data_IF_051406960439
#
_entry.id   IF_051406960439
#
_cell.length_a   1.000
_cell.length_b   1.000
_cell.length_c   1.000
_cell.angle_alpha   90.00
_cell.angle_beta   90.00
_cell.angle_gamma   90.00
#
_symmetry.space_group_name_H-M   'P 1'
#
loop_
_entity.id
_entity.type
_entity.pdbx_description
1 polymer ?
#
# COMPACT_ATOMS: atom_id res chain seq x y z
N UNK A 1 26.44 -11.36 36.46
CA UNK A 1 27.28 -9.98 35.46
C UNK A 1 25.79 -9.34 34.89
N UNK A 2 26.31 -7.70 35.56
CA UNK A 2 26.22 -7.04 35.19
C UNK A 2 25.88 -6.67 33.56
N UNK A 3 24.51 -7.51 32.98
CA UNK A 3 24.19 -6.29 31.60
C UNK A 3 24.15 -5.01 31.57
N UNK A 4 25.39 -4.39 30.78
CA UNK A 4 25.06 -3.08 30.78
C UNK A 4 23.44 -2.77 29.55
N UNK A 5 23.01 -2.24 30.12
CA UNK A 5 21.59 -2.11 29.88
C UNK A 5 22.05 -1.57 28.37
N UNK A 6 21.71 -1.83 27.52
CA UNK A 6 21.51 -1.59 26.22
C UNK A 6 20.58 -0.84 25.99
N UNK A 7 20.58 0.46 25.65
CA UNK A 7 19.72 1.50 25.35
C UNK A 7 18.77 1.20 24.47
N UNK A 8 17.16 0.67 24.90
CA UNK A 8 16.57 0.10 23.90
C UNK A 8 16.28 0.85 22.34
N UNK A 9 15.70 1.06 21.08
CA UNK A 9 15.65 1.39 20.17
C UNK A 9 14.56 2.59 20.62
N UNK A 10 14.82 3.63 19.92
CA UNK A 10 14.11 4.68 20.36
C UNK A 10 12.11 4.06 19.56
N UNK A 11 12.50 4.15 18.46
CA UNK A 11 11.43 3.42 18.16
C UNK A 11 10.57 2.42 18.75
N UNK A 12 11.28 1.49 19.10
CA UNK A 12 10.47 0.39 19.97
C UNK A 12 9.84 1.30 21.15
N UNK A 13 10.45 2.33 21.71
CA UNK A 13 10.36 3.10 23.00
C UNK A 13 9.01 3.73 22.80
N UNK A 14 8.64 4.30 21.56
CA UNK A 14 7.64 4.98 20.92
C UNK A 14 6.64 4.10 21.02
N UNK A 15 6.60 3.30 20.82
CA UNK A 15 5.55 2.03 20.12
C UNK A 15 5.46 1.45 21.80
N UNK A 16 6.06 1.45 23.06
CA UNK A 16 6.02 0.76 24.04
C UNK A 16 4.33 0.65 24.31
N UNK A 17 3.28 1.80 24.01
CA UNK A 17 2.36 1.09 24.71
C UNK A 17 1.52 0.31 24.08
N UNK A 18 2.04 -0.63 23.05
CA UNK A 18 1.27 -1.94 22.32
C UNK A 18 1.77 -3.03 23.06
N UNK A 19 3.01 -2.94 23.74
CA UNK A 19 4.00 -4.07 24.82
C UNK A 19 3.79 -3.63 25.98
N UNK A 20 2.84 -2.79 26.70
CA UNK A 20 2.84 -2.41 27.92
C UNK A 20 2.41 -3.32 29.09
N UNK A 21 1.40 -4.22 28.40
CA UNK A 21 1.13 -5.90 28.76
C UNK A 21 1.83 -6.65 29.32
N UNK A 22 3.16 -6.70 28.53
CA UNK A 22 3.99 -8.25 27.98
C UNK A 22 4.34 -8.27 29.51
N UNK A 23 3.75 -9.79 29.42
CA UNK A 23 4.78 -10.51 30.86
C UNK A 23 5.90 -11.42 30.15
N UNK A 24 7.13 -11.12 30.77
CA UNK A 24 8.45 -11.98 30.45
C UNK A 24 8.44 -13.17 31.04
N UNK A 25 8.36 -14.21 31.10
CA UNK A 25 9.30 -15.33 31.75
C UNK A 25 10.61 -14.60 32.62
N UNK A 26 10.86 -14.99 33.69
CA UNK A 26 11.81 -14.39 34.79
C UNK A 26 13.39 -14.86 33.75
N UNK A 27 13.69 -15.78 33.09
CA UNK A 27 14.47 -16.49 32.47
C UNK A 27 14.93 -15.82 31.20
N UNK A 28 14.05 -15.30 30.39
CA UNK A 28 13.80 -14.65 29.53
C UNK A 28 14.79 -13.15 29.22
N UNK A 29 15.55 -12.68 28.25
CA UNK A 29 16.32 -11.84 28.63
C UNK A 29 15.42 -11.11 26.90
N UNK A 30 14.57 -10.36 27.11
CA UNK A 30 13.57 -9.79 26.42
C UNK A 30 14.16 -8.77 25.52
N UNK A 31 15.19 -7.91 26.43
CA UNK A 31 16.02 -6.77 26.00
C UNK A 31 17.04 -7.63 24.48
N UNK A 32 17.47 -7.83 24.35
CA UNK A 32 17.89 -8.59 24.09
C UNK A 32 17.30 -9.35 22.62
N UNK A 33 15.80 -10.18 22.82
CA UNK A 33 15.06 -10.31 21.63
C UNK A 33 14.79 -8.58 21.14
N UNK A 34 14.55 -7.76 21.63
CA UNK A 34 14.05 -6.60 21.29
C UNK A 34 15.40 -6.16 20.48
N UNK A 35 16.80 -6.25 20.66
CA UNK A 35 18.15 -5.53 19.88
C UNK A 35 17.99 -6.59 18.74
N UNK A 36 17.66 -8.16 18.46
CA UNK A 36 17.95 -8.71 17.61
C UNK A 36 16.58 -9.11 16.27
N UNK A 37 15.81 -8.57 16.61
CA UNK A 37 14.60 -8.51 15.92
C UNK A 37 13.90 -7.16 15.82
N UNK A 38 14.03 -6.38 16.57
CA UNK A 38 13.24 -5.02 16.18
C UNK A 38 13.83 -4.05 15.50
N UNK A 39 13.22 -3.16 14.68
CA UNK A 39 13.40 -2.47 13.41
C UNK A 39 14.25 -1.43 14.02
N UNK A 40 15.54 -1.11 14.41
CA UNK A 40 16.42 0.06 14.76
C UNK A 40 16.21 1.42 14.49
N UNK A 41 14.53 1.83 13.15
CA UNK A 41 13.57 2.80 12.54
C UNK A 41 13.11 2.96 12.27
N UNK A 42 12.51 4.38 12.48
CA UNK A 42 10.83 4.17 12.19
C UNK A 42 10.83 3.67 10.23
N UNK A 43 12.21 4.11 9.61
CA UNK A 43 12.27 3.54 7.79
C UNK A 43 12.17 1.98 8.36
N UNK A 44 13.21 1.20 8.72
CA UNK A 44 12.82 0.25 8.75
C UNK A 44 11.56 -0.61 8.92
N UNK A 45 10.85 -0.06 10.02
CA UNK A 45 9.55 -0.51 10.73
C UNK A 45 8.68 -0.64 9.95
N UNK A 46 8.48 0.22 9.04
CA UNK A 46 7.49 0.87 8.09
C UNK A 46 7.81 -0.04 6.27
N UNK A 47 9.09 -0.25 6.39
CA UNK A 47 9.27 -1.27 5.36
C UNK A 47 9.21 -2.46 5.39
N UNK A 48 9.50 -3.17 6.68
CA UNK A 48 9.23 -4.20 7.31
C UNK A 48 7.72 -4.44 7.23
N UNK A 49 6.78 -3.56 7.85
CA UNK A 49 5.54 -3.69 7.27
C UNK A 49 5.00 -3.94 6.15
N UNK A 50 5.13 -2.97 5.47
CA UNK A 50 5.20 -2.86 3.70
C UNK A 50 5.03 -4.15 3.47
N UNK A 51 6.03 -4.89 3.13
CA UNK A 51 6.65 -6.10 2.62
C UNK A 51 6.28 -7.14 3.77
N UNK A 52 5.74 -7.27 4.68
CA UNK A 52 4.87 -8.69 5.42
C UNK A 52 3.48 -7.90 4.32
N UNK A 53 2.58 -6.55 4.66
CA UNK A 53 1.49 -7.05 3.85
C UNK A 53 1.49 -7.22 2.29
N UNK A 54 2.54 -6.94 1.41
CA UNK A 54 3.20 -7.06 0.34
C UNK A 54 3.03 -8.77 -0.15
N UNK A 55 3.64 -9.68 1.50
CA UNK A 55 4.05 -11.27 1.58
C UNK A 55 2.62 -11.64 1.57
N UNK A 56 1.51 -11.08 2.39
CA UNK A 56 0.39 -11.89 2.42
C UNK A 56 -0.60 -11.78 1.16
N UNK A 57 -0.46 -10.60 0.33
CA UNK A 57 -1.32 -10.22 -1.21
C UNK A 57 0.08 -11.56 -1.87
N UNK A 58 0.99 -11.58 -2.11
CA UNK A 58 1.71 -12.27 -3.04
C UNK A 58 1.67 -14.04 -2.95
N UNK A 59 1.58 -14.35 -1.36
CA UNK A 59 1.26 -15.52 -1.31
C UNK A 59 0.00 -16.01 -1.89
N UNK A 60 -0.74 -14.79 -0.83
CA UNK A 60 -2.68 -15.42 -1.17
C UNK A 60 -3.18 -15.73 -2.29
N UNK A 61 -2.28 -14.94 -3.99
CA UNK A 61 -2.18 -14.80 -5.31
C UNK A 61 -1.87 -15.89 -6.07
N UNK A 62 -0.56 -16.56 -5.45
CA UNK A 62 -0.10 -17.51 -5.80
C UNK A 62 -0.97 -19.04 -4.75
N UNK A 63 -1.20 -19.37 -3.88
CA UNK A 63 -2.23 -20.20 -3.48
C UNK A 63 -3.54 -20.70 -4.22
N UNK A 64 -3.81 -19.17 -4.93
CA UNK A 64 -5.22 -19.08 -5.69
C UNK A 64 -4.78 -19.49 -6.97
N UNK A 65 -3.39 -19.24 -7.41
CA UNK A 65 -3.37 -19.61 -8.62
C UNK A 65 -2.75 -20.94 -8.69
N UNK A 66 -2.65 -21.82 -7.88
CA UNK A 66 -2.03 -23.41 -7.32
C UNK A 66 -3.54 -24.01 -7.13
N UNK A 67 -5.05 -23.68 -6.48
CA UNK A 67 -5.90 -24.21 -6.32
C UNK A 67 -6.91 -23.92 -7.57
N UNK A 68 -7.05 -22.78 -8.30
CA UNK A 68 -8.51 -22.61 -8.73
C UNK A 68 -7.67 -22.37 -10.45
N UNK A 69 -6.44 -22.34 -10.98
CA UNK A 69 -6.02 -21.38 -12.15
C UNK A 69 -5.18 -20.28 -12.56
N UNK A 70 -4.17 -20.25 -12.95
CA UNK A 70 -3.00 -19.04 -13.37
C UNK A 70 -4.11 -17.85 -13.75
N UNK A 71 -4.87 -17.94 -14.07
CA UNK A 71 -6.00 -17.04 -14.38
C UNK A 71 -6.79 -16.36 -13.47
N UNK A 72 -7.26 -16.91 -12.27
CA UNK A 72 -7.41 -16.38 -11.55
C UNK A 72 -7.13 -15.40 -10.31
N UNK A 73 -5.28 -15.71 -10.77
CA UNK A 73 -4.55 -14.45 -9.82
C UNK A 73 -4.82 -13.10 -10.32
N UNK A 74 -5.24 -12.72 -11.84
CA UNK A 74 -5.42 -10.97 -12.23
C UNK A 74 -6.29 -10.99 -11.74
N UNK A 75 -7.93 -11.71 -12.13
CA UNK A 75 -8.98 -11.64 -11.43
C UNK A 75 -9.17 -11.07 -9.89
N UNK A 76 -8.33 -12.26 -9.48
CA UNK A 76 -8.45 -11.71 -7.70
C UNK A 76 -8.03 -10.69 -7.25
N UNK A 77 -6.92 -9.93 -7.96
CA UNK A 77 -5.99 -9.12 -7.82
C UNK A 77 -7.29 -8.11 -7.90
N UNK A 78 -7.51 -7.66 -9.16
CA UNK A 78 -8.40 -6.94 -9.77
C UNK A 78 -9.52 -6.52 -8.72
N UNK A 79 -10.17 -7.52 -8.39
CA UNK A 79 -11.24 -6.81 -7.34
C UNK A 79 -10.94 -7.28 -5.86
N UNK A 80 -9.76 -7.49 -5.49
CA UNK A 80 -9.08 -6.88 -4.08
C UNK A 80 -9.18 -5.45 -4.39
N UNK A 81 -7.89 -5.01 -5.02
CA UNK A 81 -7.65 -3.84 -5.06
C UNK A 81 -8.75 -3.06 -5.39
N UNK A 82 -10.54 -3.32 -6.58
CA UNK A 82 -11.53 -2.63 -6.07
C UNK A 82 -12.14 -2.32 -5.15
N UNK A 83 -11.93 -3.32 -4.12
CA UNK A 83 -12.83 -3.29 -2.92
C UNK A 83 -11.89 -2.66 -1.59
N UNK A 84 -10.68 -2.88 -1.82
CA UNK A 84 -9.62 -1.97 -1.22
C UNK A 84 -9.76 -0.10 -1.28
N UNK A 85 -10.08 0.17 -2.66
CA UNK A 85 -10.52 1.60 -3.13
C UNK A 85 -11.46 1.79 -2.52
N UNK A 86 -12.82 0.94 -2.68
CA UNK A 86 -14.11 1.58 -1.76
C UNK A 86 -13.94 1.79 -0.82
N UNK A 87 -13.37 0.74 0.16
CA UNK A 87 -12.73 0.62 1.50
C UNK A 87 -12.51 2.27 2.24
N UNK A 88 -11.56 1.88 1.77
CA UNK A 88 -10.68 3.76 1.64
C UNK A 88 -11.24 5.01 1.44
N UNK A 89 -12.27 4.87 0.40
CA UNK A 89 -13.10 6.17 0.03
C UNK A 89 -14.13 5.84 1.26
N UNK A 90 -14.74 4.86 1.68
CA UNK A 90 -16.35 4.79 3.13
C UNK A 90 -14.83 4.74 4.20
N UNK A 91 -13.96 4.81 4.71
CA UNK A 91 -13.43 5.08 5.65
C UNK A 91 -12.97 6.92 5.79
N UNK A 92 -12.50 7.77 4.84
CA UNK A 92 -12.17 8.93 4.63
C UNK A 92 -13.84 9.54 4.23
N UNK A 93 -14.67 8.96 3.60
CA UNK A 93 -15.94 10.20 3.97
C UNK A 93 -16.68 9.85 4.85
N UNK A 94 -16.24 9.13 6.06
CA UNK A 94 -17.11 9.21 7.21
C UNK A 94 -16.50 10.00 7.90
N UNK A 95 -14.82 10.26 7.71
CA UNK A 95 -14.50 11.25 8.61
C UNK A 95 -14.30 12.37 8.06
N UNK A 96 -14.29 12.77 6.70
CA UNK A 96 -14.60 13.94 6.18
C UNK A 96 -15.71 14.02 4.67
N UNK A 97 -16.71 14.49 5.72
CA UNK A 97 -18.24 14.71 4.74
C UNK A 97 -18.36 15.82 3.97
N UNK A 98 -16.83 16.12 4.08
CA UNK A 98 -16.76 17.42 3.02
C UNK A 98 -15.69 17.29 1.79
N UNK A 99 -15.20 15.81 1.92
CA UNK A 99 -14.94 15.83 0.37
C UNK A 99 -15.28 15.90 -0.69
N UNK A 100 -14.62 16.33 -1.47
CA UNK A 100 -15.34 17.06 -2.88
C UNK A 100 -15.50 15.77 -3.53
N UNK A 101 -16.80 16.06 -4.46
CA UNK A 101 -17.21 14.98 -5.40
C UNK A 101 -16.76 15.31 -6.87
N UNK A 102 -15.27 15.10 -7.21
CA UNK A 102 -15.33 15.61 -8.19
C UNK A 102 -13.34 14.89 -8.56
N UNK A 103 -12.57 15.06 -9.80
CA UNK A 103 -11.50 14.88 -10.06
C UNK A 103 -10.03 15.17 -8.43
N UNK A 104 -10.50 16.40 -7.98
CA UNK A 104 -10.07 16.82 -6.54
C UNK A 104 -10.38 16.16 -5.56
N UNK A 105 -11.36 15.23 -4.97
CA UNK A 105 -12.13 14.33 -4.01
C UNK A 105 -11.13 13.12 -4.40
N UNK A 106 -11.31 12.46 -5.84
CA UNK A 106 -10.67 11.44 -5.87
C UNK A 106 -9.19 11.57 -5.78
N UNK A 107 -8.51 12.61 -6.08
CA UNK A 107 -6.98 12.60 -6.10
C UNK A 107 -6.91 12.94 -4.64
N UNK A 108 -7.84 13.22 -3.97
CA UNK A 108 -7.24 13.45 -1.91
C UNK A 108 -7.07 12.28 -1.77
N UNK A 109 -8.11 11.11 -2.19
CA UNK A 109 -8.20 9.70 -1.86
C UNK A 109 -6.54 9.29 -2.02
N UNK A 110 -6.47 9.25 -3.30
CA UNK A 110 -4.82 8.61 -3.44
C UNK A 110 -3.90 9.11 -2.91
N UNK A 111 -3.88 10.15 -2.77
CA UNK A 111 -2.58 11.13 -1.26
C UNK A 111 -2.86 10.40 -0.56
N UNK A 112 -3.91 10.38 0.14
CA UNK A 112 -4.05 9.73 1.55
C UNK A 112 -3.69 8.49 1.91
N UNK A 113 -4.26 7.34 0.61
CA UNK A 113 -3.30 5.99 0.64
C UNK A 113 -1.87 6.29 0.39
N UNK A 114 -1.29 6.96 -0.49
CA UNK A 114 0.32 7.36 -0.56
C UNK A 114 0.61 7.28 0.79
N UNK A 115 0.16 8.39 1.31
CA UNK A 115 0.80 8.86 2.91
C UNK A 115 0.87 7.50 3.75
N UNK A 116 -0.90 6.98 4.10
CA UNK A 116 -1.09 5.64 5.19
C UNK A 116 -0.47 4.26 4.90
N UNK A 117 -0.19 4.13 3.39
CA UNK A 117 0.01 2.88 2.89
C UNK A 117 0.96 2.31 1.89
N UNK A 118 1.23 3.62 1.39
CA UNK A 118 2.59 3.03 -0.02
C UNK A 118 3.82 4.15 0.28
N UNK A 119 4.42 3.55 1.96
CA UNK A 119 5.64 4.62 1.71
C UNK A 119 6.72 4.68 0.72
N UNK A 120 6.66 3.90 -0.25
CA UNK A 120 7.68 3.92 -0.88
C UNK A 120 7.47 4.19 -2.29
N UNK A 121 6.26 5.12 -2.47
CA UNK A 121 6.43 6.20 -3.47
C UNK A 121 6.43 7.32 -3.13
N UNK A 122 6.23 7.90 -4.17
CA UNK A 122 6.98 9.86 -4.58
C UNK A 122 5.59 9.78 -5.23
N UNK A 123 5.05 11.11 -5.31
CA UNK A 123 3.71 11.59 -6.65
C UNK A 123 4.35 12.86 -6.93
N UNK A 124 3.97 13.31 -7.86
CA UNK A 124 4.30 14.95 -8.52
C UNK A 124 2.80 14.95 -9.41
N UNK A 125 2.19 16.46 -9.02
CA UNK A 125 0.49 16.23 -9.30
C UNK A 125 0.86 17.41 -10.48
N UNK A 126 0.54 16.76 -11.77
CA UNK A 126 0.93 17.84 -13.39
C UNK A 126 -0.53 18.42 -13.40
N UNK A 127 -1.61 18.34 -12.73
CA UNK A 127 -3.02 18.75 -13.16
C UNK A 127 -4.11 18.35 -11.75
N UNK A 128 -4.13 19.70 -11.28
CA UNK A 128 -5.31 19.83 -9.73
C UNK A 128 -6.70 20.79 -10.43
N UNK A 129 -7.61 20.35 -10.79
CA UNK A 129 -8.29 21.12 -10.82
C UNK A 129 -9.99 20.26 -10.76
N UNK A 130 -11.46 20.40 -10.85
CA UNK A 130 -12.46 19.85 -10.41
C UNK A 130 -12.95 18.81 -11.81
N UNK A 131 -12.60 19.03 -12.99
CA UNK A 131 -12.48 18.32 -14.21
C UNK A 131 -11.36 17.56 -14.37
N UNK A 132 -10.41 17.79 -14.48
CA UNK A 132 -9.12 16.65 -14.62
C UNK A 132 -8.35 17.11 -13.34
N UNK A 133 -7.37 15.82 -13.06
CA UNK A 133 -6.55 15.28 -12.34
C UNK A 133 -5.74 14.41 -12.79
N UNK A 134 -3.90 15.08 -12.65
CA UNK A 134 -3.44 14.33 -13.60
C UNK A 134 -1.97 13.69 -11.95
N UNK A 135 -1.35 12.48 -12.37
CA UNK A 135 -0.66 12.56 -10.64
C UNK A 135 0.17 11.82 -11.57
N UNK A 136 1.81 11.62 -11.39
CA UNK A 136 2.74 10.90 -11.84
C UNK A 136 3.33 10.24 -10.50
N UNK A 137 3.24 8.61 -10.30
CA UNK A 137 3.85 8.16 -9.44
C UNK A 137 4.93 7.41 -9.47
N UNK A 138 6.24 7.54 -8.22
CA UNK A 138 6.94 7.02 -8.49
C UNK A 138 7.74 6.34 -7.45
N UNK A 139 8.87 5.63 -7.46
CA UNK A 139 8.96 4.34 -6.75
C UNK A 139 9.13 3.07 -6.77
N UNK A 140 9.04 2.08 -5.69
CA UNK A 140 9.00 0.88 -5.72
C UNK A 140 8.18 0.08 -5.15
N UNK A 141 7.39 -0.85 -6.53
CA UNK A 141 6.51 -1.26 -5.97
C UNK A 141 6.29 -2.26 -5.67
N UNK A 142 5.44 -2.27 -4.36
CA UNK A 142 6.15 -3.63 -3.94
C UNK A 142 5.11 -4.77 -4.04
N UNK A 143 4.13 -4.76 -4.82
CA UNK A 143 3.44 -5.50 -5.18
C UNK A 143 4.25 -6.32 -6.41
N UNK A 144 4.74 -5.77 -7.28
CA UNK A 144 5.91 -6.33 -7.80
C UNK A 144 7.05 -6.84 -7.69
N UNK A 145 7.53 -6.35 -6.39
CA UNK A 145 8.45 -6.61 -5.55
C UNK A 145 8.28 -8.41 -5.31
N UNK A 146 6.93 -8.88 -4.61
CA UNK A 146 6.66 -9.75 -4.25
C UNK A 146 6.28 -10.70 -5.11
N UNK A 147 5.68 -10.25 -5.94
CA UNK A 147 5.11 -10.87 -7.10
C UNK A 147 6.10 -11.87 -7.81
N UNK A 148 7.17 -10.91 -8.29
CA UNK A 148 8.77 -10.96 -8.72
C UNK A 148 9.38 -12.18 -8.52
N UNK A 149 9.79 -11.68 -7.13
CA UNK A 149 9.90 -12.64 -5.75
C UNK A 149 9.21 -14.24 -5.86
N UNK A 150 8.59 -14.28 -6.49
CA UNK A 150 7.43 -15.83 -6.66
C UNK A 150 7.13 -16.23 -8.02
N UNK A 151 8.07 -15.51 -8.82
CA UNK A 151 7.85 -16.04 -10.41
C UNK A 151 6.31 -15.83 -10.95
N UNK A 152 5.77 -15.11 -9.80
CA UNK A 152 4.36 -15.47 -10.99
C UNK A 152 3.84 -13.50 -11.21
N UNK A 153 4.76 -12.54 -11.24
CA UNK A 153 4.67 -11.17 -11.71
C UNK A 153 3.98 -11.26 -13.41
N UNK A 154 4.70 -12.11 -14.40
CA UNK A 154 4.32 -12.67 -15.33
C UNK A 154 2.35 -12.91 -15.85
N UNK A 155 1.52 -13.39 -14.58
CA UNK A 155 0.48 -13.54 -14.79
C UNK A 155 -0.82 -12.30 -14.36
N UNK A 156 0.07 -11.06 -14.23
CA UNK A 156 -0.67 -10.04 -13.58
C UNK A 156 -0.50 -8.62 -14.88
N UNK A 157 -1.17 -7.63 -15.01
CA UNK A 157 -1.16 -7.12 -15.46
C UNK A 157 -0.72 -5.71 -14.79
N UNK A 158 -0.10 -5.38 -15.41
CA UNK A 158 0.75 -4.05 -14.63
C UNK A 158 0.28 -3.17 -14.86
N UNK A 159 -0.09 -1.61 -13.76
CA UNK A 159 0.07 -1.63 -12.54
C UNK A 159 -0.96 -2.52 -12.15
N UNK A 160 -0.58 -3.35 -11.24
CA UNK A 160 -1.79 -4.14 -10.16
C UNK A 160 -3.07 -3.43 -9.84
N UNK A 161 -2.58 -2.19 -9.35
CA UNK A 161 -3.54 -1.38 -8.82
C UNK A 161 -4.39 -0.16 -9.78
N UNK A 162 -4.83 -0.58 -10.87
CA UNK A 162 -5.45 0.19 -11.11
C UNK A 162 -6.99 0.41 -11.05
N UNK A 163 -7.30 -1.09 -10.65
CA UNK A 163 -8.55 -1.13 -10.43
C UNK A 163 -9.21 -0.37 -8.79
N UNK A 164 -8.09 -0.33 -8.19
CA UNK A 164 -8.22 0.88 -6.73
C UNK A 164 -8.75 2.28 -7.20
N UNK A 165 -8.64 2.75 -8.15
CA UNK A 165 -9.21 4.33 -8.38
C UNK A 165 -10.31 3.89 -9.35
N UNK A 166 -10.30 3.20 -9.85
CA UNK A 166 -11.91 2.55 -10.01
C UNK A 166 -12.67 2.68 -8.98
N UNK A 167 -12.37 1.73 -7.83
CA UNK A 167 -12.91 1.48 -6.39
C UNK A 167 -13.24 3.08 -6.18
N UNK A 168 -12.44 3.84 -5.96
CA UNK A 168 -12.21 5.26 -5.01
C UNK A 168 -13.76 5.94 -6.35
N UNK A 169 -13.59 5.84 -7.13
CA UNK A 169 -14.81 6.72 -7.72
C UNK A 169 -15.97 6.41 -8.09
N UNK A 170 -16.06 5.21 -7.88
CA UNK A 170 -17.30 4.60 -7.88
C UNK A 170 -17.81 4.87 -6.55
N UNK A 171 -17.30 4.06 -5.36
CA UNK A 171 -17.77 4.90 -4.19
C UNK A 171 -18.37 6.26 -3.94
N UNK A 172 -17.22 7.13 -4.22
CA UNK A 172 -17.51 8.72 -4.47
C UNK A 172 -19.07 8.80 -5.48
N UNK A 173 -19.28 8.01 -5.84
CA UNK A 173 -21.02 8.15 -6.96
C UNK A 173 -20.17 8.40 -8.31
N UNK A 174 -18.91 8.67 -8.96
CA UNK A 174 -18.46 9.34 -9.75
C UNK A 174 -18.35 8.47 -11.29
N UNK A 175 -18.95 6.86 -11.32
CA UNK A 175 -18.39 6.49 -12.05
C UNK A 175 -19.09 7.16 -13.76
N UNK A 176 -20.23 7.62 -13.96
CA UNK A 176 -20.68 8.48 -14.98
C UNK A 176 -20.31 9.66 -15.18
N UNK A 177 -19.55 10.28 -14.36
CA UNK A 177 -18.77 11.75 -14.05
C UNK A 177 -17.49 11.50 -14.40
N UNK A 178 -16.59 10.83 -14.62
CA UNK A 178 -15.16 10.49 -14.57
C UNK A 178 -14.83 9.44 -15.14
N UNK A 179 -13.46 9.78 -16.20
CA UNK A 179 -12.80 8.09 -16.38
C UNK A 179 -11.21 8.28 -16.20
N UNK A 180 -11.12 7.48 -15.36
CA UNK A 180 -9.58 7.03 -14.72
C UNK A 180 -9.19 6.17 -15.64
N UNK A 181 -7.91 7.04 -16.17
CA UNK A 181 -6.60 6.07 -16.90
C UNK A 181 -5.13 6.01 -16.01
N UNK A 182 -4.61 4.51 -15.69
CA UNK A 182 -3.39 4.83 -15.17
C UNK A 182 -2.44 4.03 -16.87
N UNK A 183 -1.29 4.90 -16.59
CA UNK A 183 -0.27 4.34 -17.98
C UNK A 183 0.91 3.93 -17.10
N UNK A 184 1.27 2.61 -17.22
CA UNK A 184 2.95 2.32 -16.88
C UNK A 184 3.50 3.05 -17.54
N UNK A 185 4.63 3.75 -17.44
CA UNK A 185 5.31 4.27 -18.12
C UNK A 185 7.20 3.57 -17.89
N UNK A 186 7.13 3.24 -16.83
CA UNK A 186 8.59 2.30 -16.49
C UNK A 186 8.04 1.14 -15.60
N UNK A 187 8.51 0.21 -15.24
CA UNK A 187 8.60 -0.83 -14.31
C UNK A 187 9.88 -1.80 -14.70
N UNK A 188 11.12 -1.90 -13.66
CA UNK A 188 11.91 -2.83 -13.75
C UNK A 188 12.39 -3.73 -12.79
N UNK A 189 13.54 -4.61 -13.19
CA UNK A 189 13.32 -6.28 -12.54
C UNK A 189 14.11 -5.44 -10.79
N UNK A 190 14.48 -4.52 -10.39
CA UNK A 190 14.04 -4.12 -9.18
C UNK A 190 13.26 -3.35 -8.54
N UNK A 191 11.87 -3.40 -9.39
CA UNK A 191 10.19 -3.12 -8.68
C UNK A 191 10.23 -1.80 -9.13
N UNK A 192 11.46 -0.86 -9.71
CA UNK A 192 11.47 0.96 -9.65
C UNK A 192 10.36 0.85 -10.40
N UNK A 193 9.28 1.60 -10.06
CA UNK A 193 7.84 2.23 -10.79
C UNK A 193 8.33 4.16 -11.33
N UNK A 194 7.47 4.10 -12.64
CA UNK A 194 6.80 5.12 -12.91
C UNK A 194 5.22 4.98 -13.48
N UNK A 195 4.31 4.95 -13.07
CA UNK A 195 3.20 5.49 -13.14
C UNK A 195 2.34 6.39 -13.36
N UNK A 196 1.54 6.65 -14.32
CA UNK A 196 0.70 8.21 -14.66
C UNK A 196 -0.95 7.84 -14.26
N UNK A 197 -1.21 8.69 -13.38
CA UNK A 197 -3.00 8.34 -13.56
C UNK A 197 -3.39 9.75 -13.84
N UNK A 198 -4.45 9.64 -14.86
CA UNK A 198 -5.42 10.67 -14.95
C UNK A 198 -6.91 10.61 -14.85
N UNK A 199 -7.23 11.53 -14.26
CA UNK A 199 -8.83 11.54 -13.89
C UNK A 199 -9.18 12.46 -14.51
N UNK A 200 -10.57 12.58 -15.46
CA UNK A 200 -11.05 13.45 -16.09
C UNK A 200 -13.04 13.21 -16.15
N UNK A 201 -13.09 14.60 -16.21
CA UNK A 201 -14.81 14.67 -16.56
C UNK A 201 -14.74 14.02 -18.06
N UNK A 202 -15.95 13.27 -17.99
CA UNK A 202 -16.55 12.80 -19.61
C UNK A 202 -17.27 13.70 -20.20
#
# INVERSE_FOLDING_TARGET
MSSLSRELPDIFRQSAFFRAQDVYHPYMDWQTLVHDFYPDSLLELTQSQSSITASFYGQMLKQAGELFGLERMQELSSRTFYQHGKSLAQRHMARKPELERNARGITTLVLAAIFTSNPEYRFEILQFDAGHARIRMTGVDRYHRITHALGIDQHLQWPVNGDFFTGLRDELGLAELYAISQQLKYLDESSRCDYEIDIRAI
#
